data_IF_490427786344
#
_entry.id   IF_490427786344
#
_cell.length_a   1.000
_cell.length_b   1.000
_cell.length_c   1.000
_cell.angle_alpha   90.00
_cell.angle_beta   90.00
_cell.angle_gamma   90.00
#
_symmetry.space_group_name_H-M   'P 1'
#
loop_
_entity.id
_entity.type
_entity.pdbx_description
1 polymer ?
#
# COMPACT_ATOMS: atom_id res chain seq x y z
N UNK A 1 -16.08 15.26 21.04
CA UNK A 1 -16.20 15.03 19.59
C UNK A 1 -15.22 15.53 18.68
N UNK A 2 -15.04 15.53 17.83
CA UNK A 2 -14.01 16.47 16.73
C UNK A 2 -15.75 17.55 16.15
N UNK A 3 -15.44 18.57 16.51
CA UNK A 3 -16.63 19.24 15.77
C UNK A 3 -16.44 20.58 15.05
N UNK A 4 -16.50 20.91 13.87
CA UNK A 4 -16.24 21.88 13.02
C UNK A 4 -16.66 23.30 13.30
N UNK A 5 -15.96 24.23 12.73
CA UNK A 5 -16.73 25.26 13.13
C UNK A 5 -18.13 26.14 13.18
N UNK A 6 -18.65 25.07 12.07
CA UNK A 6 -20.23 24.79 11.63
C UNK A 6 -20.77 24.27 12.54
N UNK A 7 -20.35 23.70 13.88
CA UNK A 7 -21.34 22.55 14.54
C UNK A 7 -21.36 21.66 13.99
N UNK A 8 -20.62 21.34 12.73
CA UNK A 8 -20.94 19.79 12.38
C UNK A 8 -19.89 18.59 13.21
N UNK A 9 -20.93 17.36 13.44
CA UNK A 9 -19.57 16.43 13.86
C UNK A 9 -18.87 15.91 12.38
N UNK A 10 -17.51 16.02 12.56
CA UNK A 10 -16.34 15.83 11.73
C UNK A 10 -16.21 13.86 11.74
N UNK A 11 -16.34 13.18 12.29
CA UNK A 11 -15.93 11.96 12.84
C UNK A 11 -17.60 11.08 12.86
N UNK A 12 -18.25 11.76 13.22
CA UNK A 12 -20.22 10.72 13.91
C UNK A 12 -20.71 11.90 13.31
N UNK A 13 -20.86 12.47 10.97
CA UNK A 13 -21.66 12.34 10.50
C UNK A 13 -22.56 11.92 10.69
N UNK A 14 -23.93 11.68 10.28
CA UNK A 14 -24.94 10.38 9.81
C UNK A 14 -24.57 9.83 8.78
N UNK A 15 -24.35 10.38 7.65
CA UNK A 15 -23.79 9.12 6.68
C UNK A 15 -22.67 8.47 7.01
N UNK A 16 -21.59 9.22 7.40
CA UNK A 16 -20.28 8.03 7.48
C UNK A 16 -20.82 7.13 8.41
N UNK A 17 -21.65 7.46 9.59
CA UNK A 17 -22.24 6.75 10.43
C UNK A 17 -22.67 5.30 10.54
N UNK A 18 -23.78 6.03 9.54
CA UNK A 18 -24.37 4.79 9.03
C UNK A 18 -24.03 3.78 8.23
N UNK A 19 -23.15 4.13 7.49
CA UNK A 19 -22.34 3.36 6.44
C UNK A 19 -21.54 2.32 7.37
N UNK A 20 -20.83 3.40 8.20
CA UNK A 20 -19.52 2.51 9.18
C UNK A 20 -20.27 1.69 9.88
N UNK A 21 -21.63 1.76 10.57
CA UNK A 21 -22.00 1.06 11.64
C UNK A 21 -22.69 -0.07 10.95
N UNK A 22 -23.20 -0.56 9.96
CA UNK A 22 -23.12 -1.83 8.99
C UNK A 22 -22.86 -2.50 9.23
N UNK A 23 -23.49 -4.16 9.48
CA UNK A 23 -23.19 -5.37 9.95
C UNK A 23 -23.75 -6.79 9.20
N UNK A 24 -24.46 -5.88 8.63
CA UNK A 24 -25.17 -6.49 7.68
C UNK A 24 -24.21 -6.81 6.51
N UNK A 25 -23.74 -7.95 6.22
CA UNK A 25 -22.03 -8.09 5.12
C UNK A 25 -22.54 -9.49 4.53
N UNK A 26 -22.55 -9.42 3.65
CA UNK A 26 -22.52 -11.07 2.50
C UNK A 26 -21.74 -11.30 1.68
N UNK A 27 -21.12 -10.43 1.03
CA UNK A 27 -19.79 -10.12 -0.06
C UNK A 27 -18.32 -10.52 1.06
N UNK A 28 -17.62 -11.03 0.15
CA UNK A 28 -16.13 -10.85 0.22
C UNK A 28 -15.16 -9.56 0.26
N UNK A 29 -16.10 -8.89 -0.63
CA UNK A 29 -15.28 -7.59 -0.38
C UNK A 29 -16.08 -6.72 0.87
N UNK A 30 -17.39 -6.81 0.74
CA UNK A 30 -17.55 -5.89 2.48
C UNK A 30 -16.81 -6.82 3.30
N UNK A 31 -16.85 -8.09 3.62
CA UNK A 31 -15.89 -8.33 5.00
C UNK A 31 -14.49 -7.80 4.44
N UNK A 32 -14.22 -7.89 3.95
CA UNK A 32 -12.69 -7.29 3.62
C UNK A 32 -12.51 -5.50 4.09
N UNK A 33 -13.58 -4.77 3.82
CA UNK A 33 -14.06 -3.32 3.95
C UNK A 33 -14.32 -3.43 5.14
N UNK A 34 -15.35 -3.91 5.78
CA UNK A 34 -15.85 -3.40 7.22
C UNK A 34 -15.30 -4.20 8.46
N UNK A 35 -14.48 -5.51 8.17
CA UNK A 35 -13.92 -5.97 9.24
C UNK A 35 -12.42 -6.36 9.12
N UNK A 36 -12.19 -6.14 8.21
CA UNK A 36 -10.55 -6.31 7.71
C UNK A 36 -9.52 -5.25 7.66
N UNK A 37 -10.21 -4.31 7.04
CA UNK A 37 -9.95 -2.61 6.66
C UNK A 37 -10.77 -1.85 7.08
N UNK A 38 -11.32 -1.84 8.36
CA UNK A 38 -12.13 -0.47 8.24
C UNK A 38 -11.76 0.81 8.64
N UNK A 39 -10.30 1.01 9.38
CA UNK A 39 -9.77 1.83 9.08
C UNK A 39 -9.61 3.06 8.05
N UNK A 40 -9.30 2.19 6.74
CA UNK A 40 -9.00 2.57 5.48
C UNK A 40 -10.41 3.14 4.91
N UNK A 41 -11.50 1.83 5.26
CA UNK A 41 -12.48 2.35 4.69
C UNK A 41 -13.21 3.52 5.26
N UNK A 42 -13.12 3.95 6.81
CA UNK A 42 -13.58 5.31 7.31
C UNK A 42 -12.58 6.36 6.55
N UNK A 43 -11.78 6.04 5.70
CA UNK A 43 -11.00 7.74 5.24
C UNK A 43 -11.68 7.71 4.40
N UNK A 44 -12.11 6.55 3.72
CA UNK A 44 -12.43 6.38 1.87
C UNK A 44 -13.69 7.37 2.07
N UNK A 45 -14.97 6.63 3.13
CA UNK A 45 -16.15 7.41 3.44
C UNK A 45 -15.93 9.19 4.14
N UNK A 46 -14.87 9.40 4.87
CA UNK A 46 -14.97 10.89 4.83
C UNK A 46 -14.28 11.85 4.01
N UNK A 47 -13.52 11.02 2.35
CA UNK A 47 -13.71 11.73 1.38
C UNK A 47 -15.01 11.98 0.39
N UNK A 48 -15.87 10.75 0.97
CA UNK A 48 -16.99 10.78 0.58
C UNK A 48 -18.13 11.55 0.77
N UNK A 49 -18.05 11.48 1.79
CA UNK A 49 -19.37 12.57 2.67
C UNK A 49 -18.86 13.92 2.97
N UNK A 50 -17.44 14.50 2.84
CA UNK A 50 -17.04 15.42 3.21
C UNK A 50 -16.25 16.18 2.05
N UNK A 51 -16.73 16.57 0.69
CA UNK A 51 -16.16 16.54 -0.45
C UNK A 51 -14.87 17.65 -0.41
N UNK A 52 -15.96 18.77 0.03
CA UNK A 52 -14.82 19.68 0.57
C UNK A 52 -13.96 19.98 1.46
N UNK A 53 -13.42 18.59 2.03
CA UNK A 53 -12.53 18.64 3.51
C UNK A 53 -11.28 17.96 2.73
N UNK A 54 -10.34 17.77 3.44
CA UNK A 54 -9.17 17.20 2.72
C UNK A 54 -8.56 16.21 4.41
N UNK A 55 -8.34 14.95 4.02
CA UNK A 55 -7.12 14.47 5.14
C UNK A 55 -5.70 15.18 4.48
N UNK A 56 -5.22 14.92 6.05
CA UNK A 56 -3.70 15.53 5.70
C UNK A 56 -2.79 14.85 6.62
N UNK A 57 -1.64 14.42 6.35
CA UNK A 57 -0.27 13.52 7.17
C UNK A 57 -0.08 14.71 8.36
N UNK A 58 -0.15 14.40 9.50
CA UNK A 58 0.20 15.65 10.64
C UNK A 58 2.15 14.51 10.96
N UNK A 59 3.08 14.87 10.78
CA UNK A 59 4.08 14.40 11.27
C UNK A 59 4.70 14.29 12.54
N UNK A 60 4.35 15.16 13.39
CA UNK A 60 3.91 15.22 14.82
C UNK A 60 3.13 13.87 15.26
N UNK A 61 2.15 13.20 14.53
CA UNK A 61 1.25 12.37 15.02
C UNK A 61 1.63 10.98 15.30
N UNK A 62 2.04 11.17 16.70
CA UNK A 62 3.56 9.69 16.85
C UNK A 62 2.22 8.73 17.05
N UNK A 63 2.36 7.39 17.06
CA UNK A 63 2.00 5.93 17.58
C UNK A 63 2.56 4.97 18.09
N UNK A 64 2.75 4.48 19.10
CA UNK A 64 3.43 3.15 19.96
C UNK A 64 2.57 1.90 19.22
N UNK A 65 3.43 0.81 18.39
CA UNK A 65 2.77 -0.40 18.31
C UNK A 65 3.57 -1.37 18.52
N UNK A 66 3.13 -2.49 19.16
CA UNK A 66 3.82 -3.75 19.07
C UNK A 66 4.10 -4.46 17.54
N UNK A 67 5.55 -4.90 17.36
CA UNK A 67 5.89 -5.46 16.27
C UNK A 67 4.99 -6.90 16.30
N UNK A 68 4.70 -7.83 15.08
CA UNK A 68 5.13 -9.53 15.39
C UNK A 68 6.07 -9.63 15.95
N UNK A 69 5.89 -10.86 16.94
CA UNK A 69 6.87 -11.71 17.48
C UNK A 69 7.42 -12.96 16.95
N UNK A 70 6.58 -13.13 15.75
CA UNK A 70 6.19 -14.22 15.50
C UNK A 70 6.13 -14.54 13.69
N UNK A 71 6.92 -15.46 12.80
CA UNK A 71 6.40 -15.27 11.76
C UNK A 71 4.57 -15.33 11.24
N UNK A 72 4.53 -16.49 12.27
CA UNK A 72 2.95 -17.09 12.10
C UNK A 72 2.18 -15.43 12.17
N UNK A 73 2.55 -15.00 13.30
CA UNK A 73 1.59 -13.76 13.32
C UNK A 73 2.05 -12.55 12.33
N UNK A 74 2.93 -12.21 12.23
CA UNK A 74 3.44 -11.26 10.55
C UNK A 74 2.41 -12.09 10.05
N UNK A 75 2.90 -13.22 9.40
CA UNK A 75 1.68 -13.80 8.10
C UNK A 75 0.35 -13.26 8.20
N UNK A 76 -0.23 -13.60 9.38
CA UNK A 76 -1.60 -13.46 9.87
C UNK A 76 -2.09 -12.22 9.77
N UNK A 77 -1.02 -10.95 9.80
CA UNK A 77 -1.12 -9.52 9.85
C UNK A 77 -1.32 -9.64 8.49
N UNK A 78 -0.14 -9.49 7.20
CA UNK A 78 0.24 -8.92 6.12
C UNK A 78 -0.83 -9.65 5.30
N UNK A 79 -1.86 -10.22 5.92
CA UNK A 79 -2.55 -11.18 5.18
C UNK A 79 -3.81 -10.31 4.65
N UNK A 80 -3.99 -9.89 5.92
CA UNK A 80 -5.32 -8.93 6.53
C UNK A 80 -4.93 -7.87 5.67
N UNK A 81 -3.90 -7.08 5.93
CA UNK A 81 -3.41 -5.77 5.32
C UNK A 81 -3.87 -5.97 3.87
N UNK A 82 -2.99 -6.84 3.20
CA UNK A 82 -2.97 -6.87 1.81
C UNK A 82 -4.62 -7.29 0.80
N UNK A 83 -5.45 -7.86 1.56
CA UNK A 83 -6.55 -8.22 1.35
C UNK A 83 -7.40 -7.19 1.24
N UNK A 84 -7.35 -6.33 2.70
CA UNK A 84 -8.15 -5.60 2.56
C UNK A 84 -7.52 -4.09 1.56
N UNK A 85 -6.55 -3.61 1.85
CA UNK A 85 -5.70 -2.97 0.78
C UNK A 85 -6.43 -2.94 -0.46
N UNK A 86 -6.63 -4.30 -1.44
CA UNK A 86 -6.85 -4.31 -2.62
C UNK A 86 -8.35 -4.05 -2.68
N UNK A 87 -9.71 -4.41 -1.69
CA UNK A 87 -11.21 -4.19 -1.58
C UNK A 87 -10.99 -2.02 -1.30
N UNK A 88 -10.03 -1.77 -0.69
CA UNK A 88 -10.15 -0.69 -0.40
C UNK A 88 -9.62 0.94 -1.50
N UNK A 89 -8.58 -0.17 -2.06
CA UNK A 89 -8.23 0.90 -3.11
C UNK A 89 -9.39 0.77 -4.23
N UNK A 90 -9.99 -0.76 -4.14
CA UNK A 90 -11.26 -0.57 -5.63
C UNK A 90 -12.15 0.44 -4.91
N UNK A 91 -11.91 0.64 -3.66
CA UNK A 91 -13.55 1.49 -3.33
C UNK A 91 -13.35 3.28 -3.06
N UNK A 92 -12.01 3.05 -2.90
CA UNK A 92 -11.49 4.59 -3.04
C UNK A 92 -10.80 5.37 -4.46
N UNK A 93 -10.95 4.62 -5.83
CA UNK A 93 -11.74 4.62 -7.40
C UNK A 93 -12.54 5.02 -7.28
N UNK A 94 -13.73 4.52 -6.39
CA UNK A 94 -15.03 5.17 -6.64
C UNK A 94 -15.16 6.87 -6.20
N UNK A 95 -14.44 7.15 -5.62
CA UNK A 95 -14.28 8.19 -4.58
C UNK A 95 -14.29 9.65 -5.92
N UNK A 96 -15.60 10.12 -6.12
CA UNK A 96 -15.38 11.70 -7.49
C UNK A 96 -14.44 12.82 -7.11
N UNK A 97 -14.03 12.69 -6.14
CA UNK A 97 -13.64 14.36 -5.42
C UNK A 97 -12.16 14.15 -5.28
N UNK A 98 -11.17 13.29 -5.81
CA UNK A 98 -9.71 13.16 -5.88
C UNK A 98 -9.09 13.95 -6.34
N UNK A 99 -8.21 14.88 -6.13
CA UNK A 99 -7.82 15.68 -6.67
C UNK A 99 -6.57 15.12 -7.97
N UNK A 100 -6.18 16.10 -8.64
CA UNK A 100 -5.39 16.14 -9.84
C UNK A 100 -5.81 16.20 -11.54
N UNK A 101 -5.36 16.13 -12.47
CA UNK A 101 -5.76 16.85 -13.43
C UNK A 101 -5.11 15.31 -14.64
N UNK A 102 -6.21 14.56 -15.42
CA UNK A 102 -5.71 13.75 -16.75
C UNK A 102 -4.92 12.64 -15.67
N UNK A 103 -3.39 12.00 -16.16
CA UNK A 103 -2.64 11.14 -15.57
C UNK A 103 -1.93 11.38 -14.52
N UNK A 104 -2.20 12.78 -14.04
CA UNK A 104 -1.63 12.88 -12.94
C UNK A 104 -2.56 12.80 -11.92
N UNK A 105 -3.81 12.53 -11.92
CA UNK A 105 -4.73 12.07 -11.32
C UNK A 105 -4.71 11.26 -9.96
N UNK A 106 -4.93 11.55 -8.33
CA UNK A 106 -4.41 10.52 -7.63
C UNK A 106 -5.54 9.57 -7.94
N UNK A 107 -6.24 9.15 -8.73
CA UNK A 107 -6.96 8.03 -9.08
C UNK A 107 -6.16 7.25 -10.21
N UNK A 108 -5.67 8.03 -11.00
CA UNK A 108 -4.88 7.03 -11.97
C UNK A 108 -3.47 6.49 -11.06
N UNK A 109 -3.17 7.35 -9.85
CA UNK A 109 -1.85 6.66 -9.36
C UNK A 109 -2.40 5.52 -8.26
N UNK A 110 -3.49 5.41 -8.22
CA UNK A 110 -3.59 4.87 -7.06
C UNK A 110 -4.60 3.13 -7.76
N UNK A 111 -5.07 3.42 -8.97
CA UNK A 111 -5.18 2.28 -10.15
C UNK A 111 -3.91 1.59 -10.84
N UNK A 112 -3.09 2.65 -10.48
CA UNK A 112 -1.63 2.30 -11.06
C UNK A 112 -0.87 1.20 -10.12
N UNK A 113 -0.99 1.35 -8.95
CA UNK A 113 -0.45 1.37 -7.61
C UNK A 113 -1.45 -0.15 -7.10
N UNK A 114 -2.92 -0.15 -7.52
CA UNK A 114 -3.84 -1.11 -7.25
C UNK A 114 -3.12 -2.67 -8.48
N UNK A 115 -2.81 -2.33 -9.61
CA UNK A 115 -1.83 -2.65 -11.06
C UNK A 115 -0.46 -3.33 -10.04
N UNK A 116 0.19 -2.27 -9.70
CA UNK A 116 1.33 -3.02 -9.59
C UNK A 116 1.81 -3.68 -8.52
N UNK A 117 0.42 -3.79 -7.16
CA UNK A 117 0.72 -4.51 -6.42
C UNK A 117 0.16 -6.24 -6.72
N UNK A 118 -0.60 -6.41 -7.48
CA UNK A 118 -1.14 -7.31 -8.42
C UNK A 118 -0.08 -7.92 -9.17
N UNK A 119 0.53 -7.13 -9.92
CA UNK A 119 2.13 -7.81 -10.57
C UNK A 119 3.38 -8.19 -10.20
N UNK A 120 3.38 -7.54 -8.98
CA UNK A 120 4.68 -7.56 -7.74
C UNK A 120 5.62 -8.99 -7.76
N UNK A 121 4.51 -10.33 -7.67
CA UNK A 121 4.92 -11.43 -7.01
C UNK A 121 5.44 -11.82 -8.71
N UNK A 122 5.07 -11.52 -9.66
CA UNK A 122 5.26 -11.95 -11.02
C UNK A 122 6.16 -11.59 -11.59
N UNK A 123 6.37 -9.94 -11.45
CA UNK A 123 7.85 -9.06 -11.77
C UNK A 123 8.80 -9.67 -10.90
N UNK A 124 8.33 -9.96 -9.62
CA UNK A 124 9.91 -10.63 -8.59
C UNK A 124 10.73 -11.74 -9.34
N UNK A 125 9.33 -12.28 -9.92
CA UNK A 125 10.24 -13.95 -10.50
C UNK A 125 10.92 -13.79 -11.87
N UNK A 126 9.88 -12.77 -12.71
CA UNK A 126 10.68 -12.17 -13.47
C UNK A 126 12.29 -11.36 -13.38
N UNK A 127 12.65 -10.67 -12.63
CA UNK A 127 13.82 -10.00 -12.15
C UNK A 127 14.34 -11.09 -11.95
N UNK A 128 14.68 -11.87 -10.97
CA UNK A 128 15.18 -13.51 -10.91
C UNK A 128 15.88 -13.77 -11.78
N UNK A 129 14.47 -14.25 -12.33
CA UNK A 129 14.84 -15.69 -13.69
C UNK A 129 16.04 -14.22 -14.72
N UNK A 130 15.32 -13.30 -14.96
CA UNK A 130 16.34 -11.87 -15.78
C UNK A 130 17.78 -12.06 -15.07
N UNK A 131 17.92 -11.88 -13.74
CA UNK A 131 19.08 -11.91 -12.82
C UNK A 131 20.18 -13.33 -13.40
N UNK A 132 19.57 -14.26 -13.35
CA UNK A 132 20.13 -15.63 -13.43
C UNK A 132 20.56 -15.32 -15.36
N UNK A 133 19.84 -15.27 -16.08
CA UNK A 133 20.39 -15.30 -17.70
C UNK A 133 21.42 -14.59 -17.77
N UNK A 134 21.69 -13.03 -17.25
CA UNK A 134 22.72 -12.24 -17.15
C UNK A 134 23.84 -12.48 -16.60
N UNK A 135 24.15 -13.50 -15.37
CA UNK A 135 25.08 -13.99 -14.70
C UNK A 135 25.66 -15.06 -14.92
N UNK A 136 24.38 -15.98 -15.55
CA UNK A 136 24.96 -17.50 -15.91
C UNK A 136 25.41 -18.01 -17.02
N UNK A 137 23.91 -17.15 -18.15
CA UNK A 137 24.38 -17.27 -19.62
C UNK A 137 24.61 -16.08 -20.76
N UNK A 138 25.55 -15.08 -19.83
CA UNK A 138 26.28 -13.96 -20.57
C UNK A 138 25.01 -13.43 -21.16
N UNK A 139 23.74 -13.31 -21.29
CA UNK A 139 22.67 -12.33 -21.81
C UNK A 139 23.23 -11.16 -22.37
N UNK A 140 23.26 -10.59 -23.08
CA UNK A 140 23.37 -9.06 -23.30
C UNK A 140 22.18 -8.31 -23.06
N UNK A 141 22.31 -7.34 -22.01
CA UNK A 141 21.28 -6.65 -21.62
C UNK A 141 21.10 -5.64 -22.24
N UNK A 142 19.85 -4.87 -22.31
CA UNK A 142 19.44 -3.54 -23.69
C UNK A 142 19.92 -2.45 -22.21
N UNK A 143 20.80 -1.76 -23.03
CA UNK A 143 20.92 -0.44 -22.49
C UNK A 143 20.23 0.80 -22.30
N UNK A 144 18.68 0.16 -22.09
CA UNK A 144 17.82 0.88 -22.07
C UNK A 144 17.51 0.29 -20.92
N UNK A 145 17.09 -0.88 -20.52
CA UNK A 145 17.12 -1.61 -19.36
C UNK A 145 18.02 -1.23 -17.85
N UNK A 146 19.14 -1.08 -18.38
CA UNK A 146 20.40 -0.82 -17.34
C UNK A 146 20.25 0.73 -17.06
N UNK A 147 19.63 1.35 -17.98
CA UNK A 147 19.66 3.00 -17.66
C UNK A 147 18.03 2.94 -16.56
N UNK A 148 17.47 2.15 -16.87
CA UNK A 148 15.99 2.42 -16.22
C UNK A 148 16.22 2.09 -14.43
N UNK A 149 17.10 1.14 -14.40
CA UNK A 149 16.89 0.38 -13.25
C UNK A 149 18.57 1.65 -12.58
N UNK A 150 19.38 1.76 -13.23
CA UNK A 150 19.96 2.70 -12.38
C UNK A 150 19.53 3.91 -12.33
N UNK A 151 18.42 4.89 -13.08
CA UNK A 151 18.09 6.16 -12.52
C UNK A 151 16.77 5.21 -10.99
N UNK A 152 16.32 4.27 -11.14
CA UNK A 152 15.27 3.55 -10.46
C UNK A 152 16.26 3.37 -8.86
N UNK A 153 17.07 2.31 -9.09
CA UNK A 153 18.24 2.24 -7.27
C UNK A 153 18.90 3.47 -7.22
N UNK A 154 19.51 4.76 -7.96
CA UNK A 154 19.81 5.98 -7.75
C UNK A 154 19.20 6.86 -7.38
N UNK A 155 17.96 6.85 -7.30
CA UNK A 155 16.83 7.80 -6.64
C UNK A 155 16.68 7.15 -5.38
N UNK A 156 16.80 5.60 -4.97
CA UNK A 156 16.62 5.76 -3.65
C UNK A 156 18.00 5.67 -2.89
N UNK A 157 18.86 5.80 -3.03
CA UNK A 157 20.22 5.59 -2.64
C UNK A 157 20.31 6.78 -2.37
N UNK A 158 20.23 8.19 -3.36
CA UNK A 158 20.30 9.02 -3.43
C UNK A 158 19.09 9.70 -2.35
N UNK A 159 18.01 9.13 -1.69
CA UNK A 159 17.16 9.91 -0.78
C UNK A 159 17.56 8.98 0.66
N UNK A 160 18.08 8.08 0.60
CA UNK A 160 19.24 7.20 1.71
C UNK A 160 20.04 8.02 2.56
N UNK A 161 21.22 8.78 1.31
CA UNK A 161 22.26 9.95 1.56
C UNK A 161 21.45 10.85 2.31
N UNK A 162 20.59 11.15 1.80
CA UNK A 162 20.12 12.73 1.74
C UNK A 162 19.63 12.84 3.67
N UNK A 163 18.79 11.56 3.78
CA UNK A 163 18.37 10.85 5.64
C UNK A 163 19.53 10.98 6.66
N UNK A 164 20.98 10.25 5.95
CA UNK A 164 22.27 9.97 6.36
C UNK A 164 22.10 8.94 7.73
N UNK A 165 21.43 8.59 7.59
CA UNK A 165 20.75 7.11 8.71
C UNK A 165 21.78 5.73 8.44
N UNK A 166 22.96 5.54 8.18
CA UNK A 166 23.95 4.89 8.40
C UNK A 166 23.62 3.47 9.35
N UNK A 167 23.02 3.62 9.97
CA UNK A 167 22.62 2.64 10.97
C UNK A 167 21.36 1.69 10.26
N UNK A 168 21.07 2.08 8.87
CA UNK A 168 20.17 0.95 8.25
C UNK A 168 20.86 -0.16 7.22
N UNK A 169 22.27 0.62 6.66
CA UNK A 169 23.18 -0.51 5.97
C UNK A 169 22.61 -2.01 6.08
N UNK A 170 22.84 -2.35 7.31
CA UNK A 170 22.80 -3.48 7.60
C UNK A 170 21.60 -4.23 7.67
N UNK A 171 20.42 -3.53 7.59
CA UNK A 171 18.85 -3.91 7.98
C UNK A 171 18.46 -3.49 6.45
N UNK A 172 19.30 -2.86 5.44
CA UNK A 172 19.06 -3.30 3.72
C UNK A 172 19.69 -4.04 3.37
N UNK A 173 20.76 -4.59 4.13
CA UNK A 173 21.91 -6.08 3.68
C UNK A 173 20.40 -6.79 3.63
N UNK A 174 19.90 -7.20 4.93
CA UNK A 174 19.06 -8.20 5.70
C UNK A 174 17.67 -8.01 4.31
N UNK A 175 17.10 -7.03 4.16
CA UNK A 175 15.84 -7.31 3.66
C UNK A 175 16.36 -7.08 2.57
N UNK A 176 17.17 -7.04 1.44
CA UNK A 176 17.94 -7.50 -0.11
C UNK A 176 17.99 -8.88 0.07
N UNK A 177 18.87 -9.72 0.89
CA UNK A 177 18.59 -10.98 0.48
C UNK A 177 17.58 -11.64 1.04
N UNK A 178 16.81 -11.12 2.17
CA UNK A 178 15.38 -12.19 2.59
C UNK A 178 14.05 -11.58 3.05
N UNK A 179 14.17 -10.24 2.90
CA UNK A 179 13.19 -9.34 2.67
C UNK A 179 12.33 -9.15 1.56
N UNK A 180 12.89 -9.31 0.10
CA UNK A 180 12.73 -9.60 -0.76
C UNK A 180 11.69 -10.77 -1.56
N UNK A 181 12.11 -11.61 -0.88
CA UNK A 181 11.49 -12.99 -0.95
C UNK A 181 10.07 -12.97 -0.31
N UNK A 182 10.35 -12.47 0.80
CA UNK A 182 9.37 -12.61 1.78
C UNK A 182 8.15 -11.58 1.18
N UNK A 183 8.45 -10.18 1.35
CA UNK A 183 7.91 -9.26 1.39
C UNK A 183 6.72 -9.34 -0.87
N UNK A 184 7.73 -9.87 -1.51
CA UNK A 184 7.33 -9.15 -2.67
C UNK A 184 6.79 -10.69 -3.28
N UNK A 185 6.91 -11.86 -2.97
CA UNK A 185 6.57 -13.21 -3.19
C UNK A 185 5.92 -13.61 -2.32
N UNK A 186 6.36 -14.01 -0.91
CA UNK A 186 5.41 -15.04 -0.23
C UNK A 186 4.56 -14.59 0.34
N UNK A 187 4.36 -13.66 0.88
CA UNK A 187 3.29 -12.55 1.73
C UNK A 187 2.39 -12.32 0.67
N UNK A 188 2.42 -11.84 -0.64
CA UNK A 188 1.51 -11.73 -1.55
C UNK A 188 0.70 -13.03 -2.14
N UNK A 189 1.62 -13.84 -2.59
CA UNK A 189 1.05 -14.76 -2.83
C UNK A 189 0.04 -15.67 -1.75
N UNK A 190 -0.04 -15.62 -0.71
CA UNK A 190 -0.51 -16.32 0.54
C UNK A 190 -1.63 -15.51 1.00
N UNK A 191 -1.35 -14.28 0.46
CA UNK A 191 -3.07 -13.18 0.82
C UNK A 191 -4.18 -13.59 -0.23
N UNK A 192 -3.53 -13.53 -1.50
CA UNK A 192 -4.11 -13.93 -2.63
C UNK A 192 -5.12 -15.14 -2.53
N UNK A 193 -3.54 -16.49 -2.19
CA UNK A 193 -4.61 -17.90 -1.74
C UNK A 193 -5.68 -18.05 -0.90
N UNK A 194 -4.96 -16.86 0.27
CA UNK A 194 -6.19 -17.65 1.05
C UNK A 194 -7.06 -16.08 1.91
N UNK A 195 -7.97 -15.46 0.26
CA UNK A 195 -8.61 -14.42 0.66
C UNK A 195 -10.07 -14.49 1.19
#
# INVERSE_FOLDING_TARGET
RIIADDGTPLLPGDGVMYEYSRNDIETLHEKNLYHLGEDRLLTTLLLQYYPDRSLTFIPEATCWTIVPHTFKILLSQRRRWINSTVHNMFELLRVKTLCGVGCVSMKVVVFIDLIATMILPASYCYAMFLFFLVFFDDLPVSTVLLVLYAVMMGCQVAVFILRSRWEYIWWFFIYFTLGLPVFYLILPLLSFWNM
#
